data_IF_626216485430
#
_entry.id   IF_626216485430
#
_cell.length_a   1.000
_cell.length_b   1.000
_cell.length_c   1.000
_cell.angle_alpha   90.00
_cell.angle_beta   90.00
_cell.angle_gamma   90.00
#
_symmetry.space_group_name_H-M   'P 1'
#
loop_
_entity.id
_entity.type
_entity.pdbx_description
1 polymer ?
#
# COMPACT_ATOMS: atom_id res chain seq x y z
N UNK A 1 9.83 55.02 -0.68
CA UNK A 1 9.20 53.62 -1.10
C UNK A 1 9.42 52.61 -0.12
N UNK A 2 8.34 51.95 0.07
CA UNK A 2 8.11 51.36 1.53
C UNK A 2 8.38 49.72 1.40
N UNK A 3 10.10 50.02 2.11
CA UNK A 3 10.75 48.69 2.24
C UNK A 3 10.08 47.53 2.76
N UNK A 4 8.84 47.67 3.51
CA UNK A 4 8.00 46.33 3.87
C UNK A 4 7.55 45.64 2.56
N UNK A 5 6.79 46.13 1.74
CA UNK A 5 5.92 46.04 0.32
C UNK A 5 7.25 45.15 -0.35
N UNK A 6 8.49 45.62 -0.54
CA UNK A 6 9.88 45.14 -1.44
C UNK A 6 10.06 43.74 -0.34
N UNK A 7 10.20 43.48 0.60
CA UNK A 7 10.18 42.58 1.34
C UNK A 7 9.26 41.47 1.41
N UNK A 8 8.01 42.11 1.16
CA UNK A 8 6.72 41.19 0.91
C UNK A 8 7.39 40.42 -0.37
N UNK A 9 7.38 41.04 -1.40
CA UNK A 9 7.30 40.44 -2.96
C UNK A 9 8.29 39.61 -2.99
N UNK A 10 9.21 39.67 -2.26
CA UNK A 10 10.65 38.84 -2.29
C UNK A 10 10.47 37.65 -1.54
N UNK A 11 9.43 37.37 -0.34
CA UNK A 11 8.84 36.19 0.14
C UNK A 11 8.33 35.99 -0.55
N UNK A 12 7.38 36.34 -1.53
CA UNK A 12 6.20 35.71 -2.18
C UNK A 12 6.85 34.79 -3.10
N UNK A 13 7.66 35.67 -3.69
CA UNK A 13 8.50 35.12 -4.90
C UNK A 13 9.21 33.89 -4.74
N UNK A 14 10.03 33.71 -3.54
CA UNK A 14 10.63 32.87 -3.10
C UNK A 14 9.69 31.28 -2.89
N UNK A 15 8.67 31.86 -1.82
CA UNK A 15 7.53 30.91 -1.75
C UNK A 15 6.76 29.92 -3.15
N UNK A 16 6.84 30.45 -3.99
CA UNK A 16 6.13 30.75 -5.54
C UNK A 16 7.14 29.79 -6.12
N UNK A 17 8.21 30.13 -6.04
CA UNK A 17 9.72 29.17 -6.83
C UNK A 17 9.88 27.89 -5.98
N UNK A 18 9.59 28.20 -4.80
CA UNK A 18 9.31 26.38 -3.87
C UNK A 18 8.66 25.40 -4.25
N UNK A 19 7.30 26.55 -3.98
CA UNK A 19 5.88 25.29 -4.65
C UNK A 19 5.90 25.33 -5.66
N UNK A 20 6.34 25.66 -6.85
CA UNK A 20 6.47 25.57 -8.13
C UNK A 20 7.42 24.69 -8.87
N UNK A 21 8.33 24.73 -7.52
CA UNK A 21 9.87 23.31 -8.17
C UNK A 21 9.20 22.29 -7.27
N UNK A 22 8.51 22.38 -6.19
CA UNK A 22 8.41 20.98 -5.70
C UNK A 22 6.62 20.51 -5.84
N UNK A 23 6.08 21.00 -6.62
CA UNK A 23 5.28 20.42 -7.60
C UNK A 23 5.28 19.73 -8.32
N UNK A 24 6.37 20.57 -9.40
CA UNK A 24 6.99 20.17 -10.70
C UNK A 24 8.04 18.96 -10.44
N UNK A 25 8.65 18.36 -9.17
CA UNK A 25 9.33 17.49 -8.76
C UNK A 25 8.20 16.21 -8.70
N UNK A 26 7.42 17.06 -7.32
CA UNK A 26 6.61 15.75 -7.15
C UNK A 26 6.07 15.34 -8.38
N UNK A 27 5.31 15.81 -9.25
CA UNK A 27 4.35 15.31 -10.58
C UNK A 27 5.71 14.55 -11.69
N UNK A 28 6.90 14.85 -11.67
CA UNK A 28 7.96 14.08 -12.44
C UNK A 28 8.41 13.00 -11.93
N UNK A 29 8.34 12.95 -10.19
CA UNK A 29 9.03 11.98 -9.81
C UNK A 29 7.86 10.85 -9.01
N UNK A 30 6.72 11.59 -8.63
CA UNK A 30 5.92 10.75 -8.13
C UNK A 30 5.37 9.76 -8.82
N UNK A 31 5.25 8.49 -8.89
CA UNK A 31 4.99 7.16 -9.80
C UNK A 31 3.64 7.67 -9.61
N UNK A 32 3.15 7.96 -11.10
CA UNK A 32 1.77 7.92 -11.57
C UNK A 32 1.05 7.15 -11.24
N UNK A 33 -0.15 6.99 -10.41
CA UNK A 33 -1.00 6.24 -9.50
C UNK A 33 -1.94 5.08 -10.77
N UNK A 34 -0.99 4.90 -12.31
CA UNK A 34 -1.73 4.65 -13.39
C UNK A 34 -0.70 3.02 -13.13
N UNK A 35 0.29 2.78 -12.28
CA UNK A 35 1.18 1.51 -12.23
C UNK A 35 0.72 0.66 -11.24
N UNK A 36 -0.35 0.42 -10.96
CA UNK A 36 -1.06 -0.47 -10.66
C UNK A 36 -1.98 -1.88 -11.19
N UNK A 37 -1.69 -1.80 -12.51
CA UNK A 37 -2.47 -2.72 -13.81
C UNK A 37 -1.60 -4.18 -13.99
N UNK A 38 0.04 -3.56 -13.78
CA UNK A 38 1.33 -4.60 -13.92
C UNK A 38 1.22 -5.65 -12.53
N UNK A 39 0.39 -6.71 -12.76
CA UNK A 39 0.49 -7.68 -12.12
C UNK A 39 -0.92 -8.54 -11.86
N UNK A 40 -2.05 -7.87 -12.69
CA UNK A 40 -3.25 -9.12 -12.56
C UNK A 40 -3.44 -10.53 -13.56
N UNK A 41 -2.41 -10.03 -14.46
CA UNK A 41 -1.81 -11.30 -15.04
C UNK A 41 -1.36 -12.43 -14.54
N UNK A 42 -0.56 -12.52 -14.07
CA UNK A 42 0.68 -13.43 -13.37
C UNK A 42 -0.38 -14.70 -12.32
N UNK A 43 -1.26 -14.13 -11.94
CA UNK A 43 -2.34 -14.74 -10.77
C UNK A 43 -2.94 -15.55 -11.93
N UNK A 44 -4.05 -14.90 -12.34
CA UNK A 44 -4.72 -15.66 -13.84
C UNK A 44 -4.19 -16.94 -14.11
N UNK A 45 -2.76 -16.23 -14.85
CA UNK A 45 -2.21 -17.09 -16.50
C UNK A 45 -1.73 -18.31 -15.39
N UNK A 46 -1.29 -18.21 -13.77
CA UNK A 46 -0.22 -19.08 -13.33
C UNK A 46 -1.02 -19.62 -13.07
N UNK A 47 -2.66 -19.68 -12.50
CA UNK A 47 -3.51 -20.65 -12.05
C UNK A 47 -3.88 -21.25 -13.12
N UNK A 48 -4.30 -20.87 -14.25
CA UNK A 48 -4.92 -21.10 -15.48
C UNK A 48 -4.23 -22.54 -16.10
N UNK A 49 -2.97 -21.97 -15.85
CA UNK A 49 -1.90 -22.80 -16.63
C UNK A 49 -1.95 -24.56 -15.63
N UNK A 50 -1.52 -24.28 -14.43
CA UNK A 50 -1.61 -25.12 -13.19
C UNK A 50 -3.20 -25.80 -13.15
N UNK A 51 -4.12 -25.63 -13.46
CA UNK A 51 -5.93 -25.84 -13.70
C UNK A 51 -5.66 -27.10 -15.27
N UNK A 52 -4.98 -26.45 -15.75
CA UNK A 52 -5.09 -26.81 -17.91
C UNK A 52 -3.97 -28.13 -17.48
N UNK A 53 -3.19 -28.09 -16.73
CA UNK A 53 -2.07 -28.80 -16.61
C UNK A 53 -2.62 -30.07 -15.68
N UNK A 54 -3.30 -30.10 -14.72
CA UNK A 54 -3.95 -31.18 -14.35
C UNK A 54 -5.19 -31.20 -14.62
N UNK A 55 -6.20 -30.87 -15.40
CA UNK A 55 -7.20 -30.84 -15.97
C UNK A 55 -7.49 -31.44 -17.31
N UNK A 56 -6.28 -30.75 -17.87
CA UNK A 56 -6.27 -31.03 -19.87
C UNK A 56 -7.24 -30.58 -20.23
N UNK A 57 -7.59 -29.17 -20.33
CA UNK A 57 -8.84 -28.25 -20.33
C UNK A 57 -9.10 -28.58 -22.26
N UNK A 58 -9.91 -28.71 -23.06
CA UNK A 58 -10.39 -28.86 -24.20
C UNK A 58 -9.97 -27.06 -24.67
N UNK A 59 -9.89 -27.36 -26.07
CA UNK A 59 -9.73 -25.90 -26.92
C UNK A 59 -10.71 -24.77 -26.77
N UNK A 60 -11.96 -25.45 -26.46
CA UNK A 60 -13.27 -24.43 -26.23
C UNK A 60 -13.41 -24.39 -25.13
N UNK A 61 -12.73 -25.34 -23.91
CA UNK A 61 -13.22 -24.85 -22.59
C UNK A 61 -12.06 -23.68 -21.84
N UNK A 62 -10.94 -24.01 -22.39
CA UNK A 62 -9.81 -22.73 -21.78
C UNK A 62 -10.32 -21.60 -21.98
N UNK A 63 -10.70 -20.55 -22.72
CA UNK A 63 -10.82 -19.14 -23.57
C UNK A 63 -12.17 -19.15 -22.33
N UNK A 64 -13.31 -20.00 -21.87
CA UNK A 64 -14.53 -19.78 -20.96
C UNK A 64 -14.14 -19.76 -19.91
N UNK A 65 -13.24 -20.30 -19.65
CA UNK A 65 -12.93 -21.15 -17.76
C UNK A 65 -11.76 -19.32 -17.67
N UNK A 66 -10.95 -19.41 -18.47
CA UNK A 66 -10.48 -17.68 -18.32
C UNK A 66 -11.07 -16.64 -18.28
N UNK A 67 -11.89 -16.66 -19.17
CA UNK A 67 -13.24 -15.46 -19.21
C UNK A 67 -13.28 -15.66 -17.74
N UNK A 68 -13.86 -16.41 -17.37
CA UNK A 68 -14.94 -16.78 -15.66
C UNK A 68 -13.76 -16.34 -14.79
N UNK A 69 -12.25 -16.54 -14.59
CA UNK A 69 -11.38 -16.39 -13.70
C UNK A 69 -10.94 -15.12 -13.46
N UNK A 70 -10.93 -14.07 -14.96
CA UNK A 70 -11.22 -12.81 -14.96
C UNK A 70 -11.99 -12.00 -14.45
N UNK A 71 -13.00 -12.49 -15.14
CA UNK A 71 -14.28 -11.66 -14.31
C UNK A 71 -14.45 -11.84 -12.94
N UNK A 72 -14.43 -12.97 -11.98
CA UNK A 72 -14.05 -13.38 -10.77
C UNK A 72 -13.14 -12.30 -10.06
N UNK A 73 -11.31 -12.39 -10.74
CA UNK A 73 -10.42 -11.85 -10.32
C UNK A 73 -10.94 -10.55 -9.94
N UNK A 74 -11.93 -9.84 -11.00
CA UNK A 74 -11.67 -8.26 -11.09
C UNK A 74 -12.88 -7.75 -9.75
N UNK A 75 -13.99 -8.37 -9.69
CA UNK A 75 -14.87 -8.72 -8.60
C UNK A 75 -14.05 -8.81 -7.13
N UNK A 76 -13.42 -9.43 -6.91
CA UNK A 76 -12.60 -9.70 -5.57
C UNK A 76 -11.97 -8.84 -5.56
N UNK A 77 -11.33 -8.17 -6.44
CA UNK A 77 -10.25 -7.28 -6.57
C UNK A 77 -11.15 -5.82 -6.41
N UNK A 78 -12.61 -5.16 -6.52
CA UNK A 78 -13.22 -4.34 -6.20
C UNK A 78 -14.08 -4.53 -4.67
N UNK A 79 -14.35 -6.21 -4.23
CA UNK A 79 -13.90 -5.83 -3.14
C UNK A 79 -13.63 -5.82 -2.07
N UNK A 80 -11.66 -6.18 -2.18
CA UNK A 80 -10.97 -5.78 -1.56
C UNK A 80 -10.60 -4.58 -1.09
N UNK A 81 -10.92 -3.61 -2.54
CA UNK A 81 -10.88 -1.94 -2.08
C UNK A 81 -11.89 -1.61 -1.68
N UNK A 82 -12.74 -1.92 -1.54
CA UNK A 82 -13.93 -1.40 -0.69
C UNK A 82 -13.89 -2.23 0.78
N UNK A 83 -13.53 -3.09 1.10
CA UNK A 83 -13.28 -3.71 2.41
C UNK A 83 -12.04 -2.64 3.03
N UNK A 84 -10.90 -2.50 2.27
CA UNK A 84 -10.24 -2.01 2.66
C UNK A 84 -10.38 -0.48 3.35
N UNK A 85 -11.10 0.27 2.37
CA UNK A 85 -11.95 2.17 2.65
C UNK A 85 -12.65 1.71 4.13
N UNK A 86 -13.50 0.42 4.05
CA UNK A 86 -14.36 0.64 5.56
C UNK A 86 -13.36 0.58 6.62
N UNK A 87 -12.80 -0.65 6.28
CA UNK A 87 -11.88 -0.76 7.85
C UNK A 87 -10.66 0.09 8.31
N UNK A 88 -10.76 0.82 7.27
CA UNK A 88 -9.63 2.01 7.37
C UNK A 88 -10.61 3.35 7.83
N UNK A 89 -11.81 3.66 7.63
CA UNK A 89 -12.70 4.54 8.34
C UNK A 89 -13.09 3.98 9.64
N UNK A 90 -13.41 2.64 10.31
CA UNK A 90 -13.70 2.36 11.46
C UNK A 90 -12.29 2.68 12.52
N UNK A 91 -11.03 2.01 11.79
CA UNK A 91 -9.77 2.01 12.29
C UNK A 91 -9.63 4.08 12.80
N UNK A 92 -10.33 4.96 11.74
CA UNK A 92 -10.07 6.02 12.32
C UNK A 92 -10.89 6.46 13.47
N UNK A 93 -12.65 5.83 13.11
CA UNK A 93 -13.05 6.27 14.13
C UNK A 93 -13.15 5.73 15.26
N UNK A 94 -13.02 4.59 15.90
CA UNK A 94 -11.91 4.05 16.59
C UNK A 94 -10.59 4.82 17.49
N UNK A 95 -9.90 5.19 16.46
CA UNK A 95 -8.81 5.79 17.30
C UNK A 95 -9.44 7.35 17.63
N UNK A 96 -9.98 7.56 17.22
CA UNK A 96 -10.95 9.46 17.27
C UNK A 96 -11.20 8.93 18.86
N UNK A 97 -12.08 8.04 19.33
CA UNK A 97 -12.63 7.92 20.19
C UNK A 97 -12.28 7.80 21.41
N UNK A 98 -10.83 6.70 20.88
CA UNK A 98 -9.54 6.37 22.15
C UNK A 98 -9.16 7.68 22.67
N UNK A 99 -8.81 8.64 21.32
CA UNK A 99 -7.71 10.12 21.78
C UNK A 99 -9.05 10.91 22.90
N UNK A 100 -10.17 10.98 22.50
CA UNK A 100 -10.92 11.80 23.61
C UNK A 100 -11.01 11.37 24.97
N UNK A 101 -10.67 10.13 25.21
CA UNK A 101 -10.84 9.24 26.69
C UNK A 101 -9.22 10.14 27.14
N UNK A 102 -7.99 10.31 26.19
CA UNK A 102 -6.61 10.27 26.94
C UNK A 102 -6.36 11.11 27.19
N UNK A 103 -5.87 11.25 28.31
CA UNK A 103 -5.30 12.78 28.71
C UNK A 103 -4.32 13.56 28.06
N UNK A 104 -3.83 15.18 28.02
CA UNK A 104 -3.07 15.75 26.78
C UNK A 104 -1.52 14.97 26.57
N UNK A 105 -1.47 14.31 27.93
CA UNK A 105 0.16 13.49 27.82
C UNK A 105 -0.05 12.44 27.27
N UNK A 106 -0.92 11.37 27.37
CA UNK A 106 -1.23 10.15 26.67
C UNK A 106 -1.26 10.53 25.51
N UNK A 107 -2.00 11.71 24.84
CA UNK A 107 -2.30 11.58 23.63
C UNK A 107 -1.24 12.03 22.64
N UNK A 108 -0.16 12.75 23.18
CA UNK A 108 1.44 12.76 22.49
C UNK A 108 1.69 11.34 22.53
N UNK A 109 2.00 10.42 24.13
CA UNK A 109 2.45 8.91 23.22
C UNK A 109 1.62 8.70 21.92
N UNK A 110 0.26 8.59 22.53
CA UNK A 110 -0.89 7.55 21.57
C UNK A 110 -0.34 8.37 19.63
N UNK A 111 0.14 9.17 19.68
CA UNK A 111 0.15 9.63 18.66
C UNK A 111 1.59 9.22 17.59
N UNK A 112 2.49 9.56 18.69
CA UNK A 112 3.88 8.64 18.48
C UNK A 112 3.64 7.21 17.79
N UNK A 113 2.99 6.13 19.15
CA UNK A 113 2.81 5.33 19.04
C UNK A 113 1.89 5.08 17.36
N UNK A 114 0.83 5.31 17.04
CA UNK A 114 0.25 5.48 15.62
C UNK A 114 1.45 5.03 14.80
N UNK A 115 2.20 6.41 15.04
CA UNK A 115 3.28 6.50 13.62
C UNK A 115 4.24 5.30 13.27
N UNK A 116 4.67 4.94 14.45
CA UNK A 116 5.18 3.80 14.48
C UNK A 116 4.76 2.36 14.07
N UNK A 117 3.32 1.92 14.69
CA UNK A 117 2.56 0.89 13.93
C UNK A 117 2.43 1.26 12.30
N UNK A 118 2.13 2.81 12.06
CA UNK A 118 2.23 2.98 10.39
C UNK A 118 3.61 2.68 9.78
N UNK A 119 4.75 2.72 10.50
CA UNK A 119 5.94 2.82 9.81
C UNK A 119 6.90 1.48 9.66
N UNK A 120 5.75 0.47 10.93
CA UNK A 120 6.20 -0.81 10.81
C UNK A 120 5.20 -1.91 10.27
N UNK A 121 3.96 -0.89 9.47
CA UNK A 121 3.71 -2.02 8.00
C UNK A 121 4.01 -1.87 7.15
N UNK A 122 4.67 -0.17 7.16
CA UNK A 122 5.14 0.18 5.70
C UNK A 122 6.42 -0.25 5.25
N UNK A 123 7.28 -1.04 6.14
CA UNK A 123 8.29 -1.63 6.57
C UNK A 123 8.15 -2.96 5.82
N UNK A 124 7.15 -3.76 6.34
CA UNK A 124 6.62 -5.36 5.95
C UNK A 124 6.02 -5.32 5.12
N UNK A 125 4.98 -4.23 4.65
CA UNK A 125 5.01 -4.24 2.88
C UNK A 125 6.00 -4.01 1.75
N UNK A 126 7.06 -3.12 2.07
CA UNK A 126 8.12 -2.76 1.43
C UNK A 126 8.91 -4.30 1.60
N UNK A 127 9.13 -4.87 2.59
CA UNK A 127 9.98 -6.57 2.51
C UNK A 127 9.04 -6.68 1.51
N UNK A 128 8.31 -7.41 1.66
CA UNK A 128 7.49 -8.27 0.74
C UNK A 128 7.17 -8.13 -0.74
N UNK A 129 7.22 -7.00 -0.65
CA UNK A 129 7.34 -6.51 -2.08
C UNK A 129 8.59 -6.78 -2.99
N UNK A 130 9.88 -6.53 -2.20
CA UNK A 130 11.23 -6.38 -2.53
C UNK A 130 11.52 -8.33 -2.94
N UNK A 131 10.78 -9.12 -1.49
CA UNK A 131 10.96 -10.47 -1.52
C UNK A 131 10.08 -11.01 -2.85
N UNK A 132 9.18 -10.23 -3.36
CA UNK A 132 8.43 -10.83 -4.66
C UNK A 132 8.77 -10.63 -5.97
N UNK A 133 9.56 -9.37 -6.08
CA UNK A 133 10.62 -9.16 -6.76
C UNK A 133 12.21 -10.01 -7.02
N UNK A 134 12.64 -10.32 -6.37
CA UNK A 134 13.89 -11.14 -6.29
C UNK A 134 13.21 -12.48 -6.58
N UNK A 135 12.32 -12.99 -6.20
CA UNK A 135 11.38 -14.73 -6.44
C UNK A 135 11.54 -14.62 -8.16
N UNK A 136 10.69 -13.28 -8.66
CA UNK A 136 10.75 -12.70 -10.24
C UNK A 136 11.88 -12.48 -11.12
N UNK A 137 12.44 -12.66 -10.26
CA UNK A 137 14.15 -12.23 -10.78
C UNK A 137 15.25 -13.29 -11.00
N UNK A 138 14.87 -14.61 -10.20
CA UNK A 138 15.42 -15.81 -10.44
C UNK A 138 16.59 -15.51 -9.15
N UNK A 139 16.56 -14.13 -8.11
CA UNK A 139 17.49 -14.16 -7.40
C UNK A 139 17.18 -14.70 -6.00
N UNK A 140 17.77 -15.72 -5.11
CA UNK A 140 17.65 -16.55 -4.47
C UNK A 140 17.74 -15.56 -2.99
N UNK A 141 16.93 -15.38 -2.58
CA UNK A 141 16.70 -14.60 -1.39
C UNK A 141 17.60 -14.02 -0.53
N UNK A 142 18.09 -13.10 -0.06
CA UNK A 142 19.08 -12.75 0.93
C UNK A 142 18.93 -13.88 2.40
N UNK A 143 20.43 -14.23 2.45
CA UNK A 143 20.51 -15.24 3.61
C UNK A 143 19.53 -15.54 4.47
N UNK A 144 19.10 -16.56 5.31
CA UNK A 144 17.89 -17.01 6.06
C UNK A 144 18.33 -16.06 7.37
N UNK A 145 17.46 -14.99 7.58
CA UNK A 145 16.88 -14.67 9.15
C UNK A 145 15.83 -14.08 8.65
N UNK A 146 15.19 -15.01 7.78
CA UNK A 146 13.72 -14.67 8.27
C UNK A 146 13.10 -14.61 9.50
N UNK A 147 12.60 -13.08 9.96
CA UNK A 147 11.68 -12.80 11.59
C UNK A 147 10.62 -14.41 10.77
N UNK A 148 10.52 -15.10 11.93
CA UNK A 148 9.24 -15.50 11.90
C UNK A 148 7.92 -14.91 11.39
N UNK A 149 6.82 -15.78 11.08
CA UNK A 149 5.58 -14.89 10.82
C UNK A 149 5.22 -14.96 12.24
N UNK A 150 5.14 -13.51 12.74
CA UNK A 150 4.78 -12.98 14.11
C UNK A 150 3.57 -14.41 14.81
N UNK A 151 3.96 -15.52 15.17
CA UNK A 151 3.65 -16.39 15.68
C UNK A 151 2.57 -15.53 16.59
N UNK A 152 1.35 -16.38 16.66
CA UNK A 152 -0.26 -15.58 17.63
C UNK A 152 0.22 -15.07 19.00
N UNK A 153 0.37 -14.04 18.65
CA UNK A 153 1.12 -13.12 19.96
C UNK A 153 0.03 -13.89 21.42
N UNK A 154 0.54 -13.81 21.95
CA UNK A 154 -0.07 -15.04 22.87
C UNK A 154 -1.09 -13.93 23.79
N UNK A 155 -2.82 -14.64 23.72
CA UNK A 155 -4.01 -13.78 24.10
C UNK A 155 -3.20 -13.05 25.64
N UNK A 156 -3.77 -12.00 25.77
CA UNK A 156 -3.25 -11.05 26.94
C UNK A 156 -4.10 -11.81 27.99
N UNK A 157 -3.22 -11.81 29.50
CA UNK A 157 -3.80 -12.79 30.77
C UNK A 157 -4.74 -11.63 31.37
N UNK A 158 -5.40 -12.59 31.16
CA UNK A 158 -6.77 -12.25 32.02
C UNK A 158 -6.67 -11.54 32.98
#
# INVERSE_FOLDING_TARGET
MNTKLRTILILVGLFLAGAASGAFLTLRLAPTGRERVRERRPFVERNLERMDHALAFTPEQRPQIEALMRSTGDELAKLRRQSWRATAQQIRGMNAKIEALLTPEQRAKFATYQKEQFERLRRHQLERDQRARLRRNGEPPPDETAPEPPGDAPPPPN
#
